data_IF_699542762178
#
_entry.id   IF_699542762178
#
_cell.length_a   1.000
_cell.length_b   1.000
_cell.length_c   1.000
_cell.angle_alpha   90.00
_cell.angle_beta   90.00
_cell.angle_gamma   90.00
#
_symmetry.space_group_name_H-M   'P 1'
#
loop_
_entity.id
_entity.type
_entity.pdbx_description
1 polymer ?
#
# COMPACT_ATOMS: atom_id res chain seq x y z
N UNK A 1 -57.41 -26.68 21.46
CA UNK A 1 -56.26 -26.75 20.36
C UNK A 1 -56.85 -25.10 19.92
N UNK A 2 -56.66 -24.13 20.89
CA UNK A 2 -56.89 -22.56 20.12
C UNK A 2 -55.27 -21.89 20.42
N UNK A 3 -54.56 -22.57 21.34
CA UNK A 3 -52.92 -22.04 21.70
C UNK A 3 -52.06 -22.77 20.35
N UNK A 4 -51.87 -23.36 19.84
CA UNK A 4 -51.01 -23.47 18.79
C UNK A 4 -51.31 -22.93 17.42
N UNK A 5 -52.16 -21.97 16.84
CA UNK A 5 -52.78 -20.98 16.20
C UNK A 5 -51.92 -19.60 16.76
N UNK A 6 -51.82 -19.08 17.89
CA UNK A 6 -51.32 -18.43 18.16
C UNK A 6 -49.57 -17.95 18.39
N UNK A 7 -49.16 -19.08 18.30
CA UNK A 7 -47.90 -19.78 18.66
C UNK A 7 -47.14 -19.55 17.41
N UNK A 8 -47.80 -19.70 16.50
CA UNK A 8 -47.20 -19.47 14.68
C UNK A 8 -47.34 -18.30 14.06
N UNK A 9 -48.32 -17.24 14.87
CA UNK A 9 -48.68 -15.80 14.52
C UNK A 9 -47.62 -14.97 15.45
N UNK A 10 -47.09 -15.39 16.31
CA UNK A 10 -46.44 -14.29 17.27
C UNK A 10 -44.72 -14.74 17.00
N UNK A 11 -44.50 -15.91 16.63
CA UNK A 11 -42.82 -15.62 15.74
C UNK A 11 -42.66 -15.06 14.79
N UNK A 12 -44.22 -15.09 13.75
CA UNK A 12 -43.92 -13.86 12.62
C UNK A 12 -44.10 -12.65 12.99
N UNK A 13 -44.04 -12.20 14.40
CA UNK A 13 -44.00 -10.51 14.58
C UNK A 13 -42.36 -10.19 15.34
N UNK A 14 -41.60 -11.02 15.37
CA UNK A 14 -40.23 -11.19 16.11
C UNK A 14 -39.28 -10.78 15.93
N UNK A 15 -39.22 -11.53 14.32
CA UNK A 15 -37.37 -11.12 13.37
C UNK A 15 -37.80 -10.58 12.47
N UNK A 16 -38.43 -9.49 12.36
CA UNK A 16 -37.92 -8.17 11.09
C UNK A 16 -36.76 -7.69 11.49
N UNK A 17 -35.48 -8.80 11.54
CA UNK A 17 -33.95 -7.25 11.95
C UNK A 17 -34.02 -7.06 9.92
N UNK A 18 -34.20 -5.97 10.50
CA UNK A 18 -33.66 -5.06 9.50
C UNK A 18 -32.48 -5.24 9.22
N UNK A 19 -32.00 -5.65 8.59
CA UNK A 19 -30.55 -5.58 8.37
C UNK A 19 -30.38 -3.97 7.52
N UNK A 20 -29.85 -3.28 8.32
CA UNK A 20 -29.79 -1.71 8.38
C UNK A 20 -28.03 -1.68 7.28
N UNK A 21 -28.66 -2.02 5.54
CA UNK A 21 -27.59 -2.14 5.10
C UNK A 21 -26.91 -1.02 5.20
N UNK A 22 -25.59 -1.19 5.48
CA UNK A 22 -24.46 0.15 5.34
C UNK A 22 -24.44 0.82 4.25
N UNK A 23 -25.48 2.25 4.27
CA UNK A 23 -25.57 2.81 2.26
C UNK A 23 -23.79 3.20 2.12
N UNK A 24 -23.20 2.10 1.75
CA UNK A 24 -21.51 2.72 1.02
C UNK A 24 -22.10 3.61 -0.40
N UNK A 25 -23.08 4.26 0.08
CA UNK A 25 -22.85 5.03 -1.35
C UNK A 25 -23.73 6.42 -1.01
N UNK A 26 -23.49 7.19 -1.01
CA UNK A 26 -24.19 8.76 -0.55
C UNK A 26 -24.57 9.82 -2.14
N UNK A 27 -25.64 9.98 -2.11
CA UNK A 27 -25.65 10.61 -3.50
C UNK A 27 -25.47 12.21 -3.14
N UNK A 28 -24.69 12.85 -3.69
CA UNK A 28 -24.57 14.25 -3.38
C UNK A 28 -24.37 14.80 -4.45
N UNK A 29 -25.65 14.28 -5.67
CA UNK A 29 -26.21 15.27 -6.67
C UNK A 29 -27.51 14.50 -7.48
N UNK A 30 -28.01 14.95 -8.60
CA UNK A 30 -29.15 14.04 -9.06
C UNK A 30 -28.82 12.87 -9.54
N UNK A 31 -27.43 13.00 -10.44
CA UNK A 31 -26.91 12.28 -11.12
C UNK A 31 -24.93 11.68 -10.14
N UNK A 32 -25.15 11.85 -9.67
CA UNK A 32 -23.69 11.28 -8.55
C UNK A 32 -24.04 10.79 -7.56
N UNK A 33 -23.38 9.94 -7.55
CA UNK A 33 -23.27 9.24 -6.27
C UNK A 33 -21.64 9.30 -5.95
N UNK A 34 -21.56 9.09 -4.46
CA UNK A 34 -19.79 8.90 -4.23
C UNK A 34 -19.79 7.80 -3.06
N UNK A 35 -18.97 7.03 -3.05
CA UNK A 35 -18.78 6.13 -1.59
C UNK A 35 -18.57 6.82 -0.60
N UNK A 36 -18.51 6.32 0.38
CA UNK A 36 -18.08 6.87 2.01
C UNK A 36 -17.77 5.61 2.32
N UNK A 37 -17.17 4.56 1.34
CA UNK A 37 -15.95 4.23 2.12
C UNK A 37 -14.47 4.33 2.09
N UNK A 38 -12.89 4.72 2.39
CA UNK A 38 -11.64 5.29 2.19
C UNK A 38 -11.34 4.37 0.93
N UNK A 39 -10.85 5.28 0.27
CA UNK A 39 -10.29 4.86 -1.49
C UNK A 39 -8.93 3.59 -0.97
N UNK A 40 -8.94 3.44 -2.48
CA UNK A 40 -7.41 1.87 -1.82
C UNK A 40 -6.29 3.25 -1.10
N UNK A 41 -5.39 4.36 -1.95
CA UNK A 41 -4.94 4.78 -1.13
C UNK A 41 -4.97 4.92 0.14
N UNK A 42 -6.10 5.66 0.25
CA UNK A 42 -6.77 5.64 2.08
C UNK A 42 -6.33 4.35 2.98
N UNK A 43 -6.38 3.55 2.18
CA UNK A 43 -6.40 2.15 3.13
C UNK A 43 -4.91 1.55 3.06
N UNK A 44 -4.33 1.97 1.83
CA UNK A 44 -3.04 1.33 1.50
C UNK A 44 -2.20 2.58 1.23
N UNK A 45 -1.49 3.52 1.94
CA UNK A 45 -0.46 4.21 1.39
C UNK A 45 0.47 4.38 0.15
N UNK A 46 0.71 3.05 0.40
CA UNK A 46 1.90 2.67 -0.91
C UNK A 46 0.81 2.48 -2.45
N UNK A 47 -1.00 2.90 -2.22
CA UNK A 47 -1.21 2.63 -3.86
C UNK A 47 -1.40 3.76 -4.43
N UNK A 48 -1.08 5.40 -3.09
CA UNK A 48 -0.86 6.43 -3.80
C UNK A 48 -0.31 6.62 -5.10
N UNK A 49 -1.07 7.33 -6.13
CA UNK A 49 -0.41 7.55 -7.27
C UNK A 49 -0.14 8.93 -7.08
N UNK A 50 1.57 9.14 -8.21
CA UNK A 50 2.49 9.65 -7.38
C UNK A 50 3.00 9.87 -9.27
N UNK A 51 3.16 11.94 -8.96
CA UNK A 51 3.72 12.03 -10.49
C UNK A 51 4.71 12.74 -9.87
N UNK A 52 6.15 12.84 -10.20
CA UNK A 52 7.38 13.57 -9.63
C UNK A 52 8.25 13.91 -10.23
N UNK A 53 8.93 15.47 -10.52
CA UNK A 53 10.00 15.70 -10.99
C UNK A 53 11.39 16.01 -10.30
N UNK A 54 12.17 15.21 -10.34
CA UNK A 54 13.20 15.51 -8.99
C UNK A 54 14.20 16.55 -9.28
N UNK A 55 14.19 17.45 -8.55
CA UNK A 55 15.30 18.69 -8.71
C UNK A 55 17.09 17.44 -8.95
N UNK A 56 17.46 18.98 -9.59
CA UNK A 56 19.20 18.56 -9.42
C UNK A 56 19.89 18.10 -8.14
N UNK A 57 19.39 18.97 -7.20
CA UNK A 57 20.09 18.74 -5.66
C UNK A 57 19.39 17.41 -6.07
N UNK A 58 18.87 16.26 -5.90
CA UNK A 58 18.58 14.90 -5.60
C UNK A 58 19.49 14.46 -6.54
N UNK A 59 20.54 14.04 -6.18
CA UNK A 59 21.96 13.14 -6.66
C UNK A 59 21.92 11.84 -6.64
N UNK A 60 20.72 11.13 -5.62
CA UNK A 60 21.11 9.64 -4.88
C UNK A 60 19.53 9.15 -5.25
N UNK A 61 19.72 7.63 -4.88
CA UNK A 61 18.24 6.80 -5.41
C UNK A 61 17.59 7.09 -3.74
N UNK A 62 18.91 7.48 -2.54
CA UNK A 62 18.02 6.95 -1.55
C UNK A 62 17.62 8.85 -1.09
N UNK A 63 18.10 9.95 -1.70
CA UNK A 63 17.49 11.34 -1.78
C UNK A 63 16.72 11.00 -2.39
N UNK A 64 15.84 10.52 -3.72
CA UNK A 64 14.93 10.51 -3.98
C UNK A 64 13.77 9.24 -3.78
N UNK A 65 14.16 8.42 -2.75
CA UNK A 65 13.24 7.44 -2.25
C UNK A 65 12.70 8.42 -0.93
N UNK A 66 13.62 8.91 -0.23
CA UNK A 66 13.35 9.92 1.18
C UNK A 66 12.24 11.07 0.58
N UNK A 67 12.51 11.68 -0.69
CA UNK A 67 11.91 12.63 -1.63
C UNK A 67 10.05 12.14 -1.32
N UNK A 68 10.25 11.28 -2.23
CA UNK A 68 8.81 10.69 -2.14
C UNK A 68 8.06 10.32 -1.33
N UNK A 69 8.67 9.68 -0.07
CA UNK A 69 8.11 9.50 1.15
C UNK A 69 7.71 10.21 2.11
N UNK A 70 8.50 11.86 1.66
CA UNK A 70 8.31 13.08 2.58
C UNK A 70 6.46 13.25 2.95
N UNK A 71 5.85 13.48 1.82
CA UNK A 71 4.31 14.05 1.93
C UNK A 71 3.60 12.87 2.75
N UNK A 72 4.16 11.53 2.63
CA UNK A 72 3.40 10.18 2.88
C UNK A 72 3.14 9.70 4.29
N UNK A 73 3.88 10.56 5.22
CA UNK A 73 4.00 10.26 6.52
C UNK A 73 4.83 9.14 6.96
N UNK A 74 5.85 8.49 5.86
CA UNK A 74 6.46 7.22 5.82
C UNK A 74 7.64 7.40 5.80
N UNK A 75 8.81 6.30 6.49
CA UNK A 75 10.71 6.75 6.47
C UNK A 75 11.10 5.96 5.86
N UNK A 76 12.07 6.45 5.32
CA UNK A 76 13.06 5.56 4.88
C UNK A 76 13.85 4.58 6.24
N UNK A 77 14.01 3.09 6.28
CA UNK A 77 14.91 2.52 7.73
C UNK A 77 16.00 3.12 7.35
N UNK A 78 16.88 3.52 8.47
CA UNK A 78 18.06 3.69 8.31
C UNK A 78 19.14 2.45 8.79
N UNK A 79 20.15 2.06 7.83
CA UNK A 79 20.80 0.80 7.99
C UNK A 79 21.21 0.80 9.08
N UNK A 80 20.88 -0.22 10.17
CA UNK A 80 21.57 -0.24 11.68
C UNK A 80 23.04 -0.71 11.68
N UNK A 81 23.25 -1.46 10.55
CA UNK A 81 24.52 -2.50 10.82
C UNK A 81 24.85 -2.13 9.08
N UNK A 82 26.03 -2.11 9.48
CA UNK A 82 27.36 -1.84 7.95
C UNK A 82 27.05 -2.84 6.85
N UNK A 83 27.13 -4.47 7.67
CA UNK A 83 26.51 -5.36 6.73
C UNK A 83 25.12 -5.07 6.12
N UNK A 84 24.13 -4.44 6.36
CA UNK A 84 23.08 -4.05 5.69
C UNK A 84 23.55 -3.76 4.14
N UNK A 85 23.10 -4.68 3.30
CA UNK A 85 23.17 -4.22 1.59
C UNK A 85 22.29 -2.83 1.46
N UNK A 86 21.55 -2.63 1.69
CA UNK A 86 20.52 -1.42 1.06
C UNK A 86 21.28 0.33 1.36
N UNK A 87 22.29 -0.24 2.31
CA UNK A 87 23.27 0.86 2.39
C UNK A 87 24.17 1.30 1.26
N UNK A 88 23.83 0.05 -0.06
CA UNK A 88 24.53 0.31 -1.47
C UNK A 88 23.68 0.93 -2.21
N UNK A 89 22.32 0.08 -2.30
CA UNK A 89 21.37 0.93 -2.75
C UNK A 89 21.05 2.26 -2.97
N UNK A 90 20.85 2.80 -1.84
CA UNK A 90 20.78 4.18 -1.36
C UNK A 90 21.57 5.16 -1.33
N UNK A 91 22.89 4.73 -1.77
CA UNK A 91 23.99 5.29 -2.05
C UNK A 91 24.44 5.25 -3.95
N UNK A 92 23.52 4.20 -4.48
CA UNK A 92 23.75 4.60 -6.05
C UNK A 92 23.10 6.05 -6.91
N UNK A 93 23.97 6.21 -7.20
CA UNK A 93 23.59 7.83 -8.16
C UNK A 93 21.84 7.74 -8.82
N UNK A 94 21.27 8.72 -8.89
CA UNK A 94 19.98 8.57 -9.24
C UNK A 94 20.48 8.73 -11.08
N UNK A 95 19.43 7.79 -11.72
CA UNK A 95 19.80 8.08 -13.21
C UNK A 95 19.18 8.69 -13.69
N UNK A 96 19.28 9.19 -15.04
CA UNK A 96 18.85 10.14 -15.49
C UNK A 96 17.07 10.48 -15.89
N UNK A 97 17.01 8.65 -16.05
CA UNK A 97 15.53 8.51 -16.62
C UNK A 97 14.81 7.78 -15.73
N UNK A 98 15.09 8.15 -14.35
CA UNK A 98 14.05 8.02 -13.29
C UNK A 98 14.19 9.20 -12.80
N UNK A 99 14.94 10.92 -13.09
CA UNK A 99 14.33 11.45 -12.41
C UNK A 99 12.74 12.60 -13.03
N UNK A 100 12.30 11.45 -13.91
CA UNK A 100 10.99 11.76 -13.75
C UNK A 100 9.80 10.21 -13.58
N UNK A 101 9.35 10.47 -12.53
CA UNK A 101 8.39 9.11 -12.27
C UNK A 101 7.28 9.73 -11.93
N UNK A 102 6.38 8.85 -13.14
CA UNK A 102 4.71 9.13 -13.17
C UNK A 102 4.05 9.25 -14.17
N UNK A 103 2.70 9.07 -14.17
CA UNK A 103 2.03 8.49 -13.18
C UNK A 103 1.79 6.80 -12.69
N UNK A 104 2.61 6.95 -11.62
CA UNK A 104 2.64 5.45 -11.10
C UNK A 104 2.64 5.28 -9.22
N UNK A 105 2.09 4.18 -9.17
CA UNK A 105 2.01 4.10 -7.36
C UNK A 105 3.03 4.18 -6.66
N UNK A 106 3.38 4.93 -5.33
CA UNK A 106 4.09 5.34 -4.71
C UNK A 106 5.22 3.68 -4.23
N UNK A 107 4.52 2.70 -4.21
CA UNK A 107 5.12 0.80 -3.77
C UNK A 107 5.89 0.90 -5.54
N UNK A 108 5.17 1.40 -6.90
CA UNK A 108 5.63 0.75 -8.03
C UNK A 108 6.84 2.05 -7.80
N UNK A 109 7.12 3.25 -8.01
CA UNK A 109 8.23 4.12 -7.94
C UNK A 109 9.24 3.69 -7.03
N UNK A 110 9.08 3.19 -5.60
CA UNK A 110 10.02 2.84 -5.11
C UNK A 110 10.64 1.86 -5.49
N UNK A 111 9.87 0.59 -6.19
CA UNK A 111 10.62 -0.64 -6.94
C UNK A 111 11.09 -0.02 -7.60
N UNK A 112 11.03 0.64 -8.89
CA UNK A 112 11.77 1.30 -9.81
C UNK A 112 12.67 1.62 -9.64
N UNK A 113 12.80 2.74 -8.69
CA UNK A 113 14.00 3.53 -8.03
C UNK A 113 14.78 2.19 -7.51
N UNK A 114 14.56 0.82 -6.90
CA UNK A 114 15.72 0.13 -6.17
C UNK A 114 15.91 -0.88 -7.28
N UNK A 115 15.22 -1.22 -8.67
CA UNK A 115 15.32 -2.57 -9.32
C UNK A 115 14.94 -3.99 -9.03
N UNK A 116 15.29 -4.68 -9.39
CA UNK A 116 14.50 -6.01 -10.05
C UNK A 116 15.07 -6.82 -8.77
N UNK A 117 16.03 -6.62 -8.21
CA UNK A 117 17.16 -7.57 -7.57
C UNK A 117 16.27 -7.23 -5.84
N UNK A 118 15.71 -6.53 -5.64
CA UNK A 118 15.59 -5.85 -4.18
C UNK A 118 13.45 -5.90 -3.81
N UNK A 119 13.54 -6.23 -3.17
CA UNK A 119 11.85 -6.08 -2.32
C UNK A 119 11.94 -5.41 -1.47
N UNK A 120 10.69 -4.99 -1.28
CA UNK A 120 10.45 -4.04 -0.55
C UNK A 120 9.66 -4.09 0.69
N UNK A 121 10.28 -4.25 1.71
CA UNK A 121 9.87 -4.51 3.29
C UNK A 121 9.28 -3.55 3.58
N UNK A 122 7.94 -4.00 4.52
CA UNK A 122 7.35 -2.36 5.06
C UNK A 122 7.17 -2.94 6.49
N UNK A 123 7.42 -1.87 7.15
CA UNK A 123 6.95 -1.77 8.87
C UNK A 123 6.15 -0.74 9.03
N UNK A 124 4.65 -1.67 9.29
CA UNK A 124 3.13 -0.93 9.44
C UNK A 124 3.79 -0.36 10.64
N UNK A 125 4.16 -0.92 11.77
CA UNK A 125 4.18 -0.54 13.36
C UNK A 125 4.98 0.93 13.12
N UNK A 126 6.34 1.10 12.94
CA UNK A 126 7.17 2.59 12.50
C UNK A 126 7.13 3.32 11.64
N UNK A 127 5.89 2.78 10.49
CA UNK A 127 5.91 3.32 9.54
C UNK A 127 7.17 3.39 8.55
N UNK A 128 7.76 2.86 8.26
CA UNK A 128 9.00 2.08 7.66
C UNK A 128 8.82 1.86 6.61
N UNK A 129 10.09 1.91 5.61
CA UNK A 129 10.18 1.25 4.45
C UNK A 129 11.60 0.41 4.49
N UNK A 130 12.04 -0.52 4.42
CA UNK A 130 13.20 -0.95 3.66
C UNK A 130 13.58 -2.06 2.11
N UNK A 131 14.82 -2.54 1.98
CA UNK A 131 14.50 -3.52 1.15
C UNK A 131 15.26 -4.73 1.60
N UNK A 132 15.18 -5.78 0.85
CA UNK A 132 15.99 -6.66 1.30
C UNK A 132 16.37 -7.80 -0.04
N UNK A 133 17.31 -8.37 -0.37
CA UNK A 133 17.62 -8.78 -1.74
C UNK A 133 16.60 -9.95 -1.83
N UNK A 134 15.98 -9.93 -3.59
CA UNK A 134 15.50 -11.03 -4.14
C UNK A 134 16.86 -12.63 -3.98
N UNK A 135 17.25 -13.44 -3.22
CA UNK A 135 17.70 -14.75 -3.09
C UNK A 135 16.87 -15.97 -3.80
N UNK A 136 17.23 -15.61 -4.97
CA UNK A 136 16.63 -16.96 -5.60
C UNK A 136 17.50 -17.87 -4.87
N UNK A 137 16.76 -18.57 -4.18
CA UNK A 137 17.61 -19.91 -3.65
C UNK A 137 16.64 -21.06 -4.49
N UNK A 138 18.21 -20.91 -5.78
CA UNK A 138 18.26 -22.12 -6.92
C UNK A 138 18.27 -23.42 -6.15
N UNK A 139 17.03 -24.19 -5.99
CA UNK A 139 16.49 -25.46 -5.53
C UNK A 139 17.69 -26.28 -6.52
N UNK A 140 18.72 -26.88 -5.59
CA UNK A 140 20.13 -27.37 -6.00
C UNK A 140 19.30 -29.26 -5.90
N UNK A 141 18.86 -29.22 -7.07
CA UNK A 141 17.78 -30.98 -8.10
C UNK A 141 18.73 -31.76 -7.57
N UNK A 142 18.10 -32.41 -6.03
CA UNK A 142 18.70 -33.92 -5.73
C UNK A 142 18.52 -34.77 -6.94
N UNK A 143 19.02 -35.13 -8.08
CA UNK A 143 19.16 -35.90 -9.15
C UNK A 143 20.07 -37.40 -7.58
N UNK A 144 18.83 -38.24 -7.00
CA UNK A 144 19.63 -39.56 -6.67
C UNK A 144 18.51 -40.09 -7.70
#
# INVERSE_FOLDING_TARGET
MKFIKYLLAVVLVATGILAVSAVDEVQVGRYSTMKTLPTEAQQNIFATVTNVNFDSSITTVGQAMRYLLEDQGIRLAVPRSRENQVHILIALPLPQIHRQLGPISLRHALETLAGPVWLLVQDPIHRMVSFELCIEEAEEGTDE
#
